data_IF_629706831295
#
_entry.id   IF_629706831295
#
_cell.length_a   1.000
_cell.length_b   1.000
_cell.length_c   1.000
_cell.angle_alpha   90.00
_cell.angle_beta   90.00
_cell.angle_gamma   90.00
#
_symmetry.space_group_name_H-M   'P 1'
#
loop_
_entity.id
_entity.type
_entity.pdbx_description
1 polymer ?
#
# COMPACT_ATOMS: atom_id res chain seq x y z
N UNK A 1 0.88 17.35 -5.82
CA UNK A 1 0.47 17.00 -5.13
C UNK A 1 0.88 15.04 -5.26
N UNK A 2 -0.67 14.67 -6.34
CA UNK A 2 -0.30 13.73 -7.34
C UNK A 2 1.21 13.10 -7.52
N UNK A 3 1.85 13.89 -7.97
CA UNK A 3 3.67 13.57 -8.18
C UNK A 3 4.33 12.82 -6.98
N UNK A 4 3.87 13.46 -6.07
CA UNK A 4 4.66 13.14 -4.16
C UNK A 4 4.21 11.96 -4.51
N UNK A 5 2.62 11.71 -4.42
CA UNK A 5 1.99 10.29 -4.09
C UNK A 5 2.98 8.90 -4.82
N UNK A 6 3.24 9.49 -6.05
CA UNK A 6 3.65 8.67 -7.40
C UNK A 6 4.93 7.73 -6.82
N UNK A 7 5.81 9.10 -6.59
CA UNK A 7 6.83 8.83 -6.19
C UNK A 7 7.03 8.47 -4.81
N UNK A 8 6.34 8.06 -3.42
CA UNK A 8 6.01 7.96 -2.57
C UNK A 8 6.11 6.46 -2.56
N UNK A 9 4.84 6.18 -3.55
CA UNK A 9 3.97 4.59 -4.11
C UNK A 9 4.61 3.82 -4.34
N UNK A 10 6.03 4.25 -5.51
CA UNK A 10 7.21 3.86 -5.92
C UNK A 10 8.14 3.50 -4.59
N UNK A 11 8.12 4.36 -3.93
CA UNK A 11 9.22 4.28 -3.09
C UNK A 11 8.90 3.57 -2.08
N UNK A 12 7.69 3.13 -1.46
CA UNK A 12 7.24 2.35 -0.60
C UNK A 12 7.69 0.69 -0.90
N UNK A 13 8.56 0.85 -2.40
CA UNK A 13 8.74 -1.10 -2.10
C UNK A 13 10.41 -1.35 -2.23
N UNK A 14 10.83 -0.07 -1.94
CA UNK A 14 12.08 -0.01 -1.09
C UNK A 14 12.55 0.07 0.18
N UNK A 15 11.51 0.26 1.40
CA UNK A 15 11.82 0.19 2.85
C UNK A 15 11.82 -0.69 2.68
N UNK A 16 11.67 -1.83 2.42
CA UNK A 16 12.22 -3.27 3.00
C UNK A 16 13.34 -4.40 2.02
N UNK A 17 13.33 -4.85 2.12
CA UNK A 17 14.08 -6.35 1.22
C UNK A 17 13.54 -7.44 1.40
N UNK A 18 12.15 -7.76 2.57
CA UNK A 18 11.67 -8.78 2.90
C UNK A 18 10.11 -8.48 2.21
N UNK A 19 10.16 -9.64 1.68
CA UNK A 19 9.21 -9.66 0.40
C UNK A 19 7.18 -9.82 0.91
N UNK A 20 7.65 -10.34 2.50
CA UNK A 20 6.16 -10.12 3.05
C UNK A 20 5.65 -8.93 3.64
N UNK A 21 6.87 -8.14 3.94
CA UNK A 21 6.72 -6.95 4.20
C UNK A 21 6.26 -5.97 3.25
N UNK A 22 6.98 -5.61 2.25
CA UNK A 22 6.84 -5.35 1.02
C UNK A 22 5.83 -5.21 -0.27
N UNK A 23 5.27 -6.44 -0.15
CA UNK A 23 4.18 -7.09 -1.17
C UNK A 23 2.85 -6.31 -0.13
N UNK A 24 2.56 -5.93 1.20
CA UNK A 24 1.34 -5.57 1.70
C UNK A 24 1.85 -3.92 2.06
N UNK A 25 2.65 -3.03 2.28
CA UNK A 25 3.38 -1.99 2.48
C UNK A 25 1.96 -1.08 1.49
N UNK A 26 1.84 -1.26 0.22
CA UNK A 26 1.05 -0.33 -0.27
C UNK A 26 -0.48 -0.43 0.11
N UNK A 27 -0.83 -1.55 0.65
CA UNK A 27 -2.25 -1.38 1.46
C UNK A 27 -2.29 -1.40 2.93
N UNK A 28 -1.20 -1.46 3.54
CA UNK A 28 -1.21 -1.21 5.39
C UNK A 28 -0.83 0.40 5.12
N UNK A 29 -0.29 0.98 4.17
CA UNK A 29 -0.52 2.62 4.43
C UNK A 29 -1.75 3.42 3.66
N UNK A 30 -2.54 2.58 3.02
CA UNK A 30 -3.79 2.78 2.44
C UNK A 30 -4.78 2.80 3.62
N UNK A 31 -4.68 1.53 4.06
CA UNK A 31 -5.85 1.71 5.25
C UNK A 31 -4.91 2.25 6.69
N UNK A 32 -3.63 2.91 7.37
CA UNK A 32 -3.69 3.47 8.02
C UNK A 32 -3.71 5.23 7.94
N UNK A 33 -3.31 5.68 6.45
CA UNK A 33 -4.08 6.68 6.19
C UNK A 33 -5.52 7.07 6.31
N UNK A 34 -6.28 5.96 6.04
CA UNK A 34 -7.40 5.85 6.64
C UNK A 34 -8.10 6.57 8.02
N UNK A 35 -7.30 5.37 9.21
CA UNK A 35 -7.33 5.29 10.45
C UNK A 35 -7.13 6.17 11.26
N UNK A 36 -5.78 6.67 10.75
CA UNK A 36 -5.14 8.25 11.28
C UNK A 36 -6.08 9.66 10.96
N UNK A 37 -6.94 9.52 9.69
CA UNK A 37 -7.49 10.75 9.45
C UNK A 37 -8.94 10.73 10.47
N UNK A 38 -9.34 9.75 10.97
CA UNK A 38 -10.44 9.27 12.47
C UNK A 38 -9.27 10.13 13.36
N UNK A 39 -8.38 9.56 13.84
CA UNK A 39 -7.62 9.51 15.35
C UNK A 39 -7.15 10.79 15.51
N UNK A 40 -6.71 11.80 14.17
CA UNK A 40 -5.91 13.05 14.33
C UNK A 40 -6.41 14.17 14.49
N UNK A 41 -7.97 13.69 14.44
CA UNK A 41 -9.23 14.79 14.88
C UNK A 41 -9.24 14.46 16.33
N UNK A 42 -8.91 13.90 17.04
CA UNK A 42 -8.67 13.94 18.73
C UNK A 42 -7.36 14.55 19.87
N UNK A 43 -6.36 15.33 18.34
CA UNK A 43 -5.20 16.06 19.36
C UNK A 43 -3.84 15.41 19.72
N UNK A 44 -3.33 14.34 18.38
CA UNK A 44 -2.34 13.55 19.21
C UNK A 44 -1.40 14.14 17.96
N UNK A 45 -0.24 13.99 17.84
CA UNK A 45 1.34 14.11 17.33
C UNK A 45 0.72 13.14 15.89
N UNK A 46 0.68 13.72 14.90
CA UNK A 46 0.65 13.42 13.65
C UNK A 46 1.56 11.96 13.10
N UNK A 47 2.94 11.93 13.25
CA UNK A 47 3.83 11.59 13.27
C UNK A 47 3.42 9.92 14.10
N UNK A 48 3.35 9.91 15.12
CA UNK A 48 2.78 9.22 16.56
C UNK A 48 1.78 8.00 15.75
N UNK A 49 0.69 9.12 15.44
CA UNK A 49 -0.67 8.41 15.32
C UNK A 49 -0.39 7.84 14.36
N UNK A 50 0.06 8.33 13.15
CA UNK A 50 0.48 7.37 11.81
C UNK A 50 1.47 5.94 12.11
N UNK A 51 2.53 6.80 12.97
CA UNK A 51 3.02 5.15 13.21
C UNK A 51 2.53 4.42 13.64
N UNK A 52 1.86 4.34 14.70
CA UNK A 52 1.01 3.49 15.60
C UNK A 52 -0.07 2.90 14.45
N UNK A 53 -0.53 3.41 13.58
CA UNK A 53 -1.83 3.05 12.84
C UNK A 53 -0.85 2.05 11.69
N UNK A 54 0.20 2.43 11.46
CA UNK A 54 1.30 1.68 10.15
C UNK A 54 1.83 0.50 10.79
N UNK A 55 2.01 0.67 12.19
CA UNK A 55 2.21 -0.63 13.20
C UNK A 55 1.46 -1.78 13.28
N UNK A 56 -0.11 -1.18 13.80
CA UNK A 56 -0.65 -2.05 13.94
C UNK A 56 -1.48 -3.00 13.22
N UNK A 57 -1.34 -1.96 11.78
CA UNK A 57 -1.45 -2.96 10.56
C UNK A 57 -0.34 -3.91 10.04
N UNK A 58 0.80 -3.69 10.45
CA UNK A 58 2.02 -3.94 9.81
C UNK A 58 1.97 -5.50 10.58
N UNK A 59 2.06 -5.53 11.70
CA UNK A 59 2.17 -6.40 12.92
C UNK A 59 1.00 -7.09 13.53
N UNK A 60 -0.01 -8.02 12.86
CA UNK A 60 -0.57 -8.84 12.95
C UNK A 60 0.47 -9.78 13.54
N UNK A 61 0.79 -10.63 14.39
CA UNK A 61 1.23 -11.63 15.17
C UNK A 61 1.20 -13.09 14.64
N UNK A 62 0.07 -13.35 14.03
CA UNK A 62 -0.33 -14.35 13.51
C UNK A 62 0.75 -14.66 12.11
N UNK A 63 1.11 -13.56 11.29
CA UNK A 63 1.84 -13.70 9.83
C UNK A 63 3.32 -13.06 10.33
N UNK A 64 3.76 -12.82 11.26
CA UNK A 64 5.12 -12.07 11.16
C UNK A 64 5.98 -12.91 12.51
N UNK A 65 7.00 -13.81 12.34
CA UNK A 65 8.25 -13.88 13.24
C UNK A 65 8.55 -12.72 13.87
N UNK A 66 9.28 -12.98 15.20
CA UNK A 66 9.95 -12.15 15.74
C UNK A 66 11.28 -11.21 14.66
N UNK A 67 11.82 -11.75 13.89
CA UNK A 67 12.73 -11.10 13.51
C UNK A 67 12.13 -9.86 12.09
N UNK A 68 10.76 -10.66 11.67
CA UNK A 68 10.12 -9.65 10.67
C UNK A 68 9.00 -8.57 11.08
N UNK A 69 9.05 -8.56 13.00
CA UNK A 69 8.20 -8.24 13.95
C UNK A 69 9.03 -6.47 14.02
N UNK A 70 10.74 -6.66 14.33
CA UNK A 70 11.47 -5.39 14.36
C UNK A 70 11.90 -4.88 12.96
N UNK A 71 11.80 -5.36 11.72
CA UNK A 71 11.77 -5.17 10.67
C UNK A 71 10.74 -4.13 10.02
N UNK A 72 9.46 -4.93 11.00
CA UNK A 72 7.89 -4.28 10.54
C UNK A 72 8.30 -2.82 10.95
N UNK A 73 8.41 -2.41 12.22
CA UNK A 73 8.32 -1.54 13.23
C UNK A 73 9.53 -0.28 12.37
N UNK A 74 10.76 -0.46 12.02
CA UNK A 74 11.30 0.34 11.68
C UNK A 74 10.70 0.84 10.55
N UNK A 75 10.45 -0.29 9.60
CA UNK A 75 9.51 0.19 7.99
C UNK A 75 8.63 1.37 8.79
N UNK A 76 7.39 0.70 9.75
CA UNK A 76 6.81 1.56 10.07
C UNK A 76 7.14 2.98 10.27
N UNK A 77 8.26 3.90 11.14
CA UNK A 77 8.55 4.72 11.13
C UNK A 77 9.08 5.47 10.48
N UNK A 78 9.90 4.40 9.23
CA UNK A 78 10.57 5.00 7.68
C UNK A 78 9.22 5.87 7.04
N UNK A 79 8.66 4.98 7.05
CA UNK A 79 7.03 5.50 6.36
C UNK A 79 6.66 6.82 6.69
N UNK A 80 6.28 6.61 8.17
CA UNK A 80 5.44 7.18 9.17
C UNK A 80 6.21 8.91 8.70
N UNK A 81 7.66 9.20 9.06
CA UNK A 81 8.47 9.95 8.35
C UNK A 81 8.13 10.47 7.51
N UNK A 82 8.91 10.14 6.28
CA UNK A 82 8.78 10.48 4.66
C UNK A 82 7.20 10.97 4.55
N UNK A 83 6.03 10.36 4.93
CA UNK A 83 4.28 10.71 4.66
C UNK A 83 4.95 12.62 5.96
N UNK A 84 5.18 12.37 6.72
CA UNK A 84 5.21 14.03 7.57
C UNK A 84 6.03 14.96 6.69
N UNK A 85 7.15 14.70 6.04
CA UNK A 85 8.51 15.16 5.50
C UNK A 85 6.95 15.97 4.05
N UNK A 86 6.43 14.88 3.59
CA UNK A 86 6.07 15.14 2.28
C UNK A 86 4.76 16.29 2.84
N UNK A 87 4.28 15.99 3.56
CA UNK A 87 2.69 16.82 4.53
C UNK A 87 3.41 18.03 4.81
N UNK A 88 4.70 18.08 5.51
CA UNK A 88 5.00 19.51 6.51
C UNK A 88 4.43 18.87 7.55
N UNK A 89 3.94 18.19 8.38
CA UNK A 89 3.14 18.07 9.43
C UNK A 89 1.54 18.50 9.41
N UNK A 90 1.42 19.37 8.06
CA UNK A 90 -0.20 19.96 8.25
C UNK A 90 -0.87 19.14 7.78
N UNK A 91 -1.98 18.95 8.50
CA UNK A 91 -2.96 18.10 8.41
C UNK A 91 -4.11 18.21 7.05
N UNK A 92 -4.21 19.46 6.88
CA UNK A 92 -5.02 19.56 5.61
C UNK A 92 -3.93 19.12 4.53
N UNK A 93 -2.94 19.25 4.35
CA UNK A 93 -1.56 18.77 3.36
C UNK A 93 -2.09 17.57 3.91
N UNK A 94 -2.04 16.52 4.95
CA UNK A 94 -1.55 15.07 5.25
C UNK A 94 -3.36 14.17 4.26
N UNK A 95 -4.43 15.24 4.73
CA UNK A 95 -5.68 14.62 4.58
C UNK A 95 -5.65 14.48 2.98
N UNK A 96 -5.30 15.59 2.14
CA UNK A 96 -4.77 15.91 0.97
C UNK A 96 -4.06 14.62 0.27
N UNK A 97 -2.79 14.34 0.90
CA UNK A 97 -2.04 13.23 0.76
C UNK A 97 -3.16 11.75 0.84
N UNK A 98 -3.63 11.93 1.87
CA UNK A 98 -4.23 10.20 2.15
C UNK A 98 -5.15 10.35 0.60
N UNK A 99 -5.94 10.85 0.85
CA UNK A 99 -6.96 11.46 -0.06
C UNK A 99 -6.36 10.67 -1.47
N UNK A 100 -5.67 11.17 -2.04
CA UNK A 100 -4.46 11.29 -3.28
C UNK A 100 -4.37 9.91 -3.66
N UNK A 101 -3.89 9.32 -2.47
CA UNK A 101 -2.80 8.17 -2.01
C UNK A 101 -3.55 7.10 -2.23
N UNK A 102 -5.03 6.96 -1.48
CA UNK A 102 -6.29 5.93 -1.74
C UNK A 102 -6.84 5.88 -2.94
N UNK A 103 -6.46 6.93 -3.54
CA UNK A 103 -7.07 6.99 -5.30
C UNK A 103 -6.18 6.48 -6.26
N UNK A 104 -5.15 6.76 -6.10
CA UNK A 104 -4.07 6.52 -6.65
C UNK A 104 -3.57 4.49 -6.71
N UNK A 105 -3.61 3.98 -5.22
CA UNK A 105 -3.50 2.65 -4.67
C UNK A 105 -5.08 1.94 -5.41
N UNK A 106 -6.05 2.49 -5.62
CA UNK A 106 -7.22 1.54 -5.74
C UNK A 106 -7.36 1.78 -7.36
N UNK A 107 -6.38 2.50 -8.21
CA UNK A 107 -6.51 2.88 -9.77
C UNK A 107 -5.50 1.46 -10.02
N UNK A 108 -4.11 1.34 -8.86
CA UNK A 108 -3.45 0.54 -9.39
C UNK A 108 -3.73 -1.12 -9.36
N UNK A 109 -4.60 -0.86 -8.08
CA UNK A 109 -5.31 -2.47 -7.90
C UNK A 109 -5.74 -2.83 -8.66
N UNK A 110 -6.79 -1.84 -9.61
CA UNK A 110 -8.02 -2.45 -10.78
C UNK A 110 -7.11 -2.70 -12.14
N UNK A 111 -5.91 -1.87 -12.28
CA UNK A 111 -5.20 -2.05 -13.30
C UNK A 111 -4.16 -3.69 -13.14
N UNK A 112 -4.22 -3.73 -12.18
CA UNK A 112 -3.43 -5.30 -12.05
C UNK A 112 -5.07 -6.10 -12.14
N UNK A 113 -5.90 -6.09 -11.63
CA UNK A 113 -7.09 -6.79 -11.85
C UNK A 113 -7.23 -7.59 -13.42
N UNK A 114 -7.75 -5.91 -14.07
CA UNK A 114 -7.51 -5.82 -15.63
C UNK A 114 -6.81 -6.63 -16.26
N UNK A 115 -5.72 -6.38 -16.08
CA UNK A 115 -4.49 -7.18 -16.26
C UNK A 115 -4.05 -8.80 -16.39
N UNK A 116 -4.63 -9.18 -15.44
CA UNK A 116 -5.29 -10.67 -14.84
C UNK A 116 -6.23 -11.22 -15.63
N UNK A 117 -7.19 -10.43 -15.56
CA UNK A 117 -8.66 -11.00 -16.48
C UNK A 117 -8.64 -10.99 -17.86
N UNK A 118 -7.74 -9.95 -18.89
CA UNK A 118 -7.12 -10.00 -20.03
C UNK A 118 -6.32 -11.18 -20.22
N UNK A 119 -5.28 -11.37 -19.39
CA UNK A 119 -4.25 -12.59 -19.64
C UNK A 119 -4.76 -13.96 -19.36
N UNK A 120 -6.04 -13.66 -18.75
CA UNK A 120 -7.01 -15.34 -18.49
C UNK A 120 -7.70 -15.39 -20.02
N UNK A 121 -8.45 -14.31 -20.40
CA UNK A 121 -9.01 -14.43 -21.23
C UNK A 121 -8.08 -14.98 -22.77
N UNK A 122 -6.88 -14.58 -22.70
CA UNK A 122 -5.94 -15.06 -23.87
C UNK A 122 -5.37 -16.35 -23.90
N UNK A 123 -5.40 -16.66 -22.68
CA UNK A 123 -5.44 -18.44 -22.06
C UNK A 123 -6.13 -19.03 -22.55
N UNK A 124 -7.75 -18.54 -22.31
CA UNK A 124 -8.83 -19.65 -22.81
C UNK A 124 -8.92 -19.49 -24.60
N UNK A 125 -8.39 -18.15 -24.88
CA UNK A 125 -9.11 -18.59 -26.13
C UNK A 125 -7.97 -19.26 -27.19
N UNK A 126 -7.13 -19.52 -26.52
CA UNK A 126 -5.72 -20.52 -27.48
C UNK A 126 -6.33 -22.07 -27.11
N UNK A 127 -6.44 -21.97 -25.82
CA UNK A 127 -7.38 -23.85 -25.66
C UNK A 127 -8.63 -24.40 -26.27
N UNK A 128 -9.30 -23.07 -27.21
CA UNK A 128 -10.34 -23.47 -27.77
C UNK A 128 -10.04 -23.64 -29.26
N UNK A 129 -8.76 -23.55 -29.56
CA UNK A 129 -9.03 -24.08 -31.15
C UNK A 129 -9.62 -25.34 -31.34
N UNK A 130 -10.46 -25.34 -31.84
CA UNK A 130 -11.39 -26.99 -32.71
C UNK A 130 -10.24 -28.02 -33.49
N UNK A 131 -9.98 -28.78 -32.95
CA UNK A 131 -9.45 -30.17 -33.54
C UNK A 131 -10.75 -30.48 -34.52
N UNK A 132 -9.75 -29.83 -35.96
CA UNK A 132 -10.32 -30.29 -37.20
C UNK A 132 -10.74 -32.42 -37.34
N UNK A 133 -11.55 -32.54 -37.16
CA UNK A 133 -11.91 -33.98 -36.99
C UNK A 133 -11.79 -34.40 -38.84
N UNK A 134 -11.16 -35.02 -39.22
CA UNK A 134 -11.00 -35.50 -40.40
C UNK A 134 -11.97 -36.47 -40.42
N UNK A 135 -12.98 -36.64 -41.31
CA UNK A 135 -13.60 -38.13 -41.69
C UNK A 135 -12.47 -38.34 -42.69
#
# INVERSE_FOLDING_TARGET
>A
MLEKVKEFHEKLLKFSENESIRSRLQRVVEGALRDAYYELRAAGDPKEVLRDCICSKMVDERVFNKASLEEGIEVAEKVAEEIIKLTEGDFNTFKKFGEVYIKLNRVKELEKELSKADSSVKRQSKFSSPQRKRF
#
